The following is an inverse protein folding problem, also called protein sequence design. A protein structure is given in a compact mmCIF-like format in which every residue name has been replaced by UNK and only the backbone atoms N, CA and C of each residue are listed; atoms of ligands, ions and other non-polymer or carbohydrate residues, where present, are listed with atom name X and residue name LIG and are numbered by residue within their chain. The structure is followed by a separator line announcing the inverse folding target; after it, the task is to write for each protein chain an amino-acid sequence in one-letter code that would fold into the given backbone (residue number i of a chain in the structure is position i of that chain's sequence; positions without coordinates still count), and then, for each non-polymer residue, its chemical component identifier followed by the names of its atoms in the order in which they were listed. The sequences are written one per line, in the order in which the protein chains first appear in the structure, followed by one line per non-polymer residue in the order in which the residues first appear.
data_IF_455003128801
#
_entry.id   IF_455003128801
#
_cell.length_a   1.000
_cell.length_b   1.000
_cell.length_c   1.000
_cell.angle_alpha   90.00
_cell.angle_beta   90.00
_cell.angle_gamma   90.00
#
_symmetry.space_group_name_H-M   'P 1'
#
loop_
_entity.id
_entity.type
_entity.pdbx_description
1 polymer ?
#
# COMPACT_ATOMS: atom_id res chain seq x y z
N UNK A 1 19.77 28.57 39.87
CA UNK A 1 18.02 27.75 40.23
C UNK A 1 17.18 28.66 39.17
N UNK A 2 16.97 27.88 37.79
CA UNK A 2 16.01 28.65 36.88
C UNK A 2 15.93 27.69 35.74
N UNK A 3 14.89 26.93 35.54
CA UNK A 3 14.23 26.24 34.17
C UNK A 3 13.55 26.87 33.82
N UNK A 4 13.72 27.61 32.64
CA UNK A 4 12.84 28.47 32.23
C UNK A 4 12.31 26.58 30.62
N UNK A 5 11.01 26.26 31.53
CA UNK A 5 9.73 25.80 31.05
C UNK A 5 9.10 26.47 30.03
N UNK A 6 9.39 26.67 28.74
CA UNK A 6 8.75 27.32 27.52
C UNK A 6 7.34 26.64 27.50
N UNK A 7 6.33 26.94 27.86
CA UNK A 7 4.61 26.86 28.22
C UNK A 7 4.06 27.74 26.83
N UNK A 8 4.42 26.80 25.72
CA UNK A 8 3.28 26.68 24.26
C UNK A 8 1.92 26.69 24.37
N UNK A 9 1.36 27.40 24.21
CA UNK A 9 -0.23 26.72 24.09
C UNK A 9 -0.25 24.95 23.13
N UNK A 10 -1.13 24.33 24.44
CA UNK A 10 -1.09 22.73 24.47
C UNK A 10 -1.76 22.15 23.48
N UNK A 11 -1.93 23.32 22.36
CA UNK A 11 -2.49 22.50 20.89
C UNK A 11 -1.51 22.32 19.39
N UNK A 12 -0.18 23.10 20.38
CA UNK A 12 0.95 23.91 19.09
C UNK A 12 1.66 22.27 18.59
N UNK A 13 1.20 21.16 18.73
CA UNK A 13 1.75 20.09 18.14
C UNK A 13 0.98 19.30 17.32
N UNK A 14 0.55 19.33 15.74
CA UNK A 14 -0.07 18.21 14.93
C UNK A 14 0.28 16.96 15.79
N UNK A 15 -1.14 16.26 15.43
CA UNK A 15 -0.73 14.67 15.46
C UNK A 15 0.64 14.50 14.78
N UNK A 16 1.39 13.51 15.72
CA UNK A 16 2.69 12.49 15.07
C UNK A 16 2.18 11.79 14.32
N UNK A 17 1.23 11.78 12.88
CA UNK A 17 0.83 10.51 12.14
C UNK A 17 2.41 9.76 12.29
N UNK A 18 2.06 8.49 12.10
CA UNK A 18 3.11 7.46 12.45
C UNK A 18 3.39 8.08 10.27
N UNK A 19 4.62 8.26 10.21
CA UNK A 19 5.22 8.08 8.31
C UNK A 19 5.39 6.83 8.63
N UNK A 20 4.05 5.73 7.79
CA UNK A 20 4.26 4.44 7.21
C UNK A 20 5.51 4.53 6.20
N UNK A 21 6.65 4.35 6.67
CA UNK A 21 7.10 3.70 5.08
C UNK A 21 6.10 3.65 3.85
N UNK A 22 6.65 4.01 2.46
CA UNK A 22 6.20 3.68 1.74
C UNK A 22 5.74 2.08 1.63
N UNK A 23 4.52 1.56 0.91
CA UNK A 23 3.89 0.64 0.62
C UNK A 23 5.50 -0.83 0.59
N UNK A 24 5.66 0.00 -0.57
CA UNK A 24 6.63 -0.62 -1.66
C UNK A 24 8.00 -0.04 -1.82
N UNK A 25 9.20 -0.57 -1.94
CA UNK A 25 10.62 0.12 -1.97
C UNK A 25 10.61 0.79 -2.72
N UNK A 26 10.43 0.20 -4.11
CA UNK A 26 10.38 0.43 -5.27
C UNK A 26 8.69 0.88 -6.08
N UNK A 27 8.88 1.47 -7.42
CA UNK A 27 7.43 1.64 -8.02
C UNK A 27 7.28 0.05 -8.30
N UNK A 28 5.94 -0.48 -8.63
CA UNK A 28 5.76 -1.75 -9.56
C UNK A 28 5.52 -1.51 -10.40
N UNK A 29 6.11 -1.89 -11.46
CA UNK A 29 6.70 -2.04 -12.57
C UNK A 29 5.32 -3.12 -13.40
N UNK A 30 4.22 -3.40 -12.50
CA UNK A 30 2.57 -3.53 -13.23
C UNK A 30 2.52 -4.79 -12.10
N UNK A 31 1.43 -5.50 -12.54
CA UNK A 31 0.35 -6.53 -11.82
C UNK A 31 0.20 -7.83 -12.91
N UNK A 32 0.27 -9.01 -11.89
CA UNK A 32 -0.58 -10.50 -12.84
C UNK A 32 -1.34 -11.00 -12.08
N UNK A 33 -2.31 -11.52 -12.76
CA UNK A 33 -3.12 -12.10 -11.64
C UNK A 33 -3.53 -13.29 -12.53
N UNK A 34 -3.68 -14.44 -11.62
CA UNK A 34 -3.96 -15.53 -12.25
C UNK A 34 -5.66 -15.99 -11.64
N UNK A 35 -6.27 -16.46 -12.31
CA UNK A 35 -7.36 -16.66 -12.26
C UNK A 35 -7.43 -18.28 -12.49
N UNK A 36 -7.97 -18.86 -11.41
CA UNK A 36 -8.32 -20.57 -11.48
C UNK A 36 -9.85 -20.79 -11.09
N UNK A 37 -10.70 -21.17 -12.57
CA UNK A 37 -11.91 -21.73 -12.52
C UNK A 37 -11.77 -22.89 -12.16
N UNK A 38 -12.52 -23.69 -11.45
CA UNK A 38 -13.00 -25.28 -11.39
C UNK A 38 -14.34 -25.64 -11.29
N UNK A 39 -14.64 -26.23 -12.16
CA UNK A 39 -15.93 -26.53 -11.88
C UNK A 39 -16.38 -27.37 -10.63
N UNK A 40 -17.42 -27.24 -9.88
CA UNK A 40 -17.51 -28.20 -8.93
C UNK A 40 -17.05 -29.76 -9.15
N UNK A 41 -17.28 -30.25 -10.57
CA UNK A 41 -17.07 -31.71 -10.40
C UNK A 41 -15.78 -32.27 -10.97
N UNK A 42 -14.60 -31.34 -10.83
CA UNK A 42 -13.33 -31.25 -11.26
C UNK A 42 -13.37 -31.41 -12.68
N UNK A 43 -13.99 -31.78 -13.97
CA UNK A 43 -13.93 -32.04 -15.06
C UNK A 43 -13.45 -30.95 -15.88
N UNK A 44 -13.84 -29.24 -15.63
CA UNK A 44 -12.93 -28.60 -16.57
C UNK A 44 -12.22 -27.52 -15.50
N UNK A 45 -11.31 -27.25 -15.69
CA UNK A 45 -10.19 -26.41 -15.39
C UNK A 45 -10.09 -25.23 -16.35
N UNK A 46 -9.94 -23.91 -16.07
CA UNK A 46 -9.92 -22.71 -17.16
C UNK A 46 -8.49 -22.18 -16.30
N UNK A 47 -7.76 -21.43 -17.09
CA UNK A 47 -7.11 -20.63 -16.50
C UNK A 47 -6.66 -19.36 -17.00
N UNK A 48 -6.75 -18.42 -16.45
CA UNK A 48 -6.37 -16.90 -17.01
C UNK A 48 -5.69 -16.17 -16.53
N UNK A 49 -4.92 -15.92 -17.21
CA UNK A 49 -3.23 -14.92 -16.80
C UNK A 49 -3.94 -13.82 -17.43
N UNK A 50 -4.19 -12.34 -16.52
CA UNK A 50 -3.72 -11.20 -16.98
C UNK A 50 -2.79 -10.50 -16.44
N UNK A 51 -2.26 -9.73 -17.34
CA UNK A 51 -0.89 -8.57 -17.43
C UNK A 51 -1.58 -7.46 -17.56
N UNK A 52 -1.07 -6.94 -16.37
CA UNK A 52 -1.01 -5.23 -16.83
C UNK A 52 0.37 -4.32 -16.58
N UNK A 53 0.91 -4.03 -17.24
CA UNK A 53 2.01 -3.04 -17.17
C UNK A 53 1.73 -1.67 -16.55
N UNK A 54 2.51 -1.44 -15.81
CA UNK A 54 1.97 0.26 -15.43
C UNK A 54 3.23 1.23 -16.08
N UNK A 55 2.30 1.86 -16.89
CA UNK A 55 3.18 2.71 -17.80
C UNK A 55 3.62 4.70 -16.90
N UNK A 56 4.66 4.94 -17.58
CA UNK A 56 4.28 6.33 -16.70
C UNK A 56 3.41 7.50 -16.82
N UNK A 57 2.16 6.99 -17.42
CA UNK A 57 0.91 7.92 -17.03
C UNK A 57 -0.06 7.52 -16.89
N UNK A 58 -0.76 8.49 -15.77
CA UNK A 58 -1.61 8.29 -14.64
C UNK A 58 -2.42 9.27 -15.27
#
# INVERSE_FOLDING_TARGET
PGSNAQVGPPFANPPLYPSYPPPYPLPLRGIQIQIRLVDPRNAHIKVLTIRQDFSNKL
#
